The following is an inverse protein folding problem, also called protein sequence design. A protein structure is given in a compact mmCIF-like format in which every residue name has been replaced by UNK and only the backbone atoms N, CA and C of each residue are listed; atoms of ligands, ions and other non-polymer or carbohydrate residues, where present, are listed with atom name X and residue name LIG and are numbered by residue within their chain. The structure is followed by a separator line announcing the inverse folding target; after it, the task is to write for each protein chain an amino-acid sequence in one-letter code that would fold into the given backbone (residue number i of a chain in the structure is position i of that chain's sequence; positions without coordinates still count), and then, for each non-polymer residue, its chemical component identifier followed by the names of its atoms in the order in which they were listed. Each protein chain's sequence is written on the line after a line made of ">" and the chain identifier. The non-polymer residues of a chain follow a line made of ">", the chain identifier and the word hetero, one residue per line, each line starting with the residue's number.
data_IF_492283565309
#
_entry.id   IF_492283565309
#
_cell.length_a   1.000
_cell.length_b   1.000
_cell.length_c   1.000
_cell.angle_alpha   90.00
_cell.angle_beta   90.00
_cell.angle_gamma   90.00
#
_symmetry.space_group_name_H-M   'P 1'
#
loop_
_entity.id
_entity.type
_entity.pdbx_description
1 polymer ?
#
# COMPACT_ATOMS: atom_id res chain seq x y z
N UNK A 1 -9.05 -6.83 7.43
CA UNK A 1 -8.98 -8.50 6.63
C UNK A 1 -10.59 -8.52 6.79
N UNK A 2 -11.82 -8.31 7.15
CA UNK A 2 -12.99 -8.14 6.97
C UNK A 2 -13.43 -7.82 5.79
N UNK A 3 -13.14 -6.02 5.66
CA UNK A 3 -13.72 -5.29 4.48
C UNK A 3 -13.03 -5.97 3.12
N UNK A 4 -11.80 -6.22 2.80
CA UNK A 4 -10.74 -6.71 2.00
C UNK A 4 -11.30 -8.00 1.50
N UNK A 5 -12.20 -8.66 2.15
CA UNK A 5 -12.73 -9.70 1.81
C UNK A 5 -13.82 -9.89 1.34
N UNK A 6 -14.89 -8.57 1.99
CA UNK A 6 -16.18 -8.50 1.61
C UNK A 6 -15.94 -7.98 -0.22
N UNK A 7 -15.49 -6.84 -0.22
CA UNK A 7 -14.69 -5.94 -1.51
C UNK A 7 -14.19 -6.91 -2.40
N UNK A 8 -13.48 -7.72 -2.16
CA UNK A 8 -13.24 -8.57 -3.36
C UNK A 8 -14.17 -9.52 -3.78
N UNK A 9 -14.93 -10.03 -2.95
CA UNK A 9 -16.45 -11.21 -3.38
C UNK A 9 -17.18 -10.21 -4.18
N UNK A 10 -16.88 -8.80 -4.59
CA UNK A 10 -18.36 -7.39 -4.77
C UNK A 10 -17.36 -6.92 -6.17
N UNK A 11 -15.88 -7.30 -6.40
CA UNK A 11 -15.42 -7.38 -7.51
C UNK A 11 -14.79 -8.26 -8.44
N UNK A 12 -15.32 -8.22 -10.10
CA UNK A 12 -14.58 -8.96 -10.89
C UNK A 12 -13.44 -9.56 -10.84
N UNK A 13 -12.31 -10.41 -10.56
CA UNK A 13 -11.40 -11.50 -10.61
C UNK A 13 -10.14 -10.75 -11.60
N UNK A 14 -10.62 -10.06 -12.20
CA UNK A 14 -9.52 -9.92 -13.45
C UNK A 14 -9.46 -7.89 -12.29
N UNK A 15 -9.58 -7.68 -11.65
CA UNK A 15 -9.57 -6.44 -11.07
C UNK A 15 -9.01 -6.53 -9.85
N UNK A 16 -8.30 -5.84 -9.38
CA UNK A 16 -7.14 -5.54 -8.07
C UNK A 16 -7.73 -4.70 -7.42
N UNK A 17 -7.79 -5.27 -6.26
CA UNK A 17 -7.84 -4.06 -4.97
C UNK A 17 -6.75 -3.39 -4.47
N UNK A 18 -6.37 -2.10 -4.38
CA UNK A 18 -5.94 -1.25 -4.10
C UNK A 18 -5.74 -0.95 -2.55
N UNK A 19 -4.90 -1.10 -1.61
CA UNK A 19 -5.48 -0.39 -0.17
C UNK A 19 -4.89 0.10 0.02
N UNK A 20 -5.51 1.81 0.48
CA UNK A 20 -5.00 3.17 0.38
C UNK A 20 -5.00 3.26 1.92
N UNK A 21 -3.66 3.50 2.22
CA UNK A 21 -2.49 3.61 3.35
C UNK A 21 -2.23 4.48 3.87
N UNK A 22 -2.65 5.83 3.22
CA UNK A 22 -1.94 7.41 3.31
C UNK A 22 -2.21 7.80 4.98
N UNK A 23 -1.62 8.60 5.65
CA UNK A 23 -1.65 9.50 6.63
C UNK A 23 -1.73 8.11 7.61
N UNK A 24 -0.76 7.42 8.01
CA UNK A 24 -0.59 6.32 8.85
C UNK A 24 -1.96 5.01 8.89
N UNK A 25 -2.24 4.95 7.55
CA UNK A 25 -3.51 4.04 7.13
C UNK A 25 -4.49 4.34 8.00
N UNK A 26 -4.84 6.48 7.88
CA UNK A 26 -5.82 6.85 8.79
C UNK A 26 -5.48 6.55 10.33
N UNK A 27 -4.65 6.78 10.56
CA UNK A 27 -4.10 6.55 11.74
C UNK A 27 -4.44 4.99 12.50
N UNK A 28 -4.47 4.16 11.82
CA UNK A 28 -4.44 3.12 11.91
C UNK A 28 -2.91 1.59 12.19
N UNK A 29 -1.95 2.76 11.61
CA UNK A 29 -0.56 1.79 11.74
C UNK A 29 -0.51 1.63 9.88
N UNK A 30 -0.19 2.25 9.68
CA UNK A 30 0.58 1.92 8.04
C UNK A 30 1.07 -0.02 7.84
N UNK A 31 2.44 -0.22 8.79
CA UNK A 31 2.94 -1.16 8.45
C UNK A 31 1.96 -2.49 8.86
N UNK A 32 1.52 -1.63 10.38
CA UNK A 32 0.58 -3.38 10.71
C UNK A 32 -0.99 -3.34 9.87
N UNK A 33 -1.12 -2.89 9.31
CA UNK A 33 -2.43 -2.90 7.89
C UNK A 33 -1.79 -3.38 7.25
N UNK A 34 -0.85 -3.32 6.41
CA UNK A 34 -0.06 -3.46 5.53
C UNK A 34 -0.09 -5.59 5.47
N UNK A 35 0.90 -5.74 6.78
CA UNK A 35 1.05 -6.91 7.61
C UNK A 35 -0.17 -8.11 7.63
N UNK A 36 -1.28 -7.08 8.09
CA UNK A 36 -2.32 -7.92 8.33
C UNK A 36 -3.34 -8.50 7.33
N UNK A 37 -3.44 -8.02 6.38
CA UNK A 37 -3.86 -7.89 5.05
C UNK A 37 -3.07 -8.85 3.89
N UNK A 38 -2.94 -9.91 3.73
CA UNK A 38 -2.02 -10.52 2.97
C UNK A 38 -2.53 -10.21 1.54
N UNK A 39 -4.22 -10.63 1.29
CA UNK A 39 -4.82 -10.56 0.23
C UNK A 39 -4.70 -9.61 -0.98
N UNK A 40 -3.67 -8.18 -0.40
CA UNK A 40 -4.01 -7.00 -1.08
C UNK A 40 -2.62 -6.95 -1.63
N UNK A 41 -1.95 -6.69 -2.81
CA UNK A 41 -0.71 -6.79 -3.34
C UNK A 41 -0.27 -5.43 -3.50
N UNK A 42 -1.12 -4.98 -3.73
CA UNK A 42 -0.65 -3.12 -4.28
C UNK A 42 -1.49 -2.04 -3.30
N UNK A 43 -0.58 -1.42 -2.60
CA UNK A 43 -0.78 -0.18 -1.40
C UNK A 43 -0.67 1.08 -1.67
N UNK A 44 -1.24 1.85 -1.57
CA UNK A 44 -1.35 3.54 -1.96
C UNK A 44 -0.70 4.64 -0.51
N UNK A 45 -0.20 5.45 -0.71
CA UNK A 45 0.47 6.51 -0.08
C UNK A 45 0.21 7.79 -0.78
N UNK A 46 0.43 8.61 -0.10
CA UNK A 46 0.35 10.54 -0.27
C UNK A 46 1.57 11.32 -0.75
N UNK A 47 2.65 10.26 0.39
CA UNK A 47 3.55 10.60 0.09
C UNK A 47 4.44 9.89 -0.05
N UNK A 48 5.89 9.71 -0.79
CA UNK A 48 7.25 8.76 -0.08
C UNK A 48 7.36 8.75 1.31
N UNK A 49 7.48 9.56 1.89
CA UNK A 49 7.87 9.56 3.57
C UNK A 49 6.86 8.14 4.23
N UNK A 50 5.86 7.95 3.59
CA UNK A 50 4.48 7.49 4.24
C UNK A 50 4.60 5.71 3.91
N UNK A 51 5.69 5.48 3.10
CA UNK A 51 5.96 4.14 2.45
C UNK A 51 6.42 3.30 3.88
N UNK A 52 5.54 1.96 4.27
CA UNK A 52 6.09 1.37 5.49
C UNK A 52 7.37 0.66 4.81
N UNK A 53 8.08 -0.10 6.00
CA UNK A 53 8.89 -0.99 5.83
C UNK A 53 8.57 -2.33 5.60
N UNK A 54 8.47 -2.53 4.42
CA UNK A 54 7.33 -3.92 3.94
C UNK A 54 8.68 -5.47 3.57
N UNK A 55 9.68 -5.10 4.32
CA UNK A 55 10.43 -6.38 4.35
C UNK A 55 10.40 -7.63 4.89
N UNK A 56 9.14 -7.39 5.98
CA UNK A 56 8.80 -9.04 6.77
C UNK A 56 7.67 -9.25 6.10
N UNK A 57 7.06 -9.00 5.18
CA UNK A 57 5.54 -9.27 4.50
C UNK A 57 6.13 -10.71 3.74
N UNK A 58 5.46 -11.71 3.78
CA UNK A 58 5.01 -13.18 3.42
C UNK A 58 5.19 -12.71 1.79
N UNK A 59 4.34 -11.61 1.25
CA UNK A 59 4.21 -11.44 -0.08
C UNK A 59 4.99 -10.17 -0.05
N UNK A 60 5.71 -10.41 -1.42
CA UNK A 60 5.81 -8.85 -2.21
C UNK A 60 4.89 -8.12 -2.28
N UNK A 61 4.75 -6.77 -1.47
CA UNK A 61 3.50 -5.41 -1.95
C UNK A 61 4.08 -4.50 -2.59
N UNK A 62 3.50 -4.06 -3.55
CA UNK A 62 3.80 -2.73 -4.04
C UNK A 62 3.28 -1.65 -3.58
N UNK A 63 4.55 -0.60 -3.78
CA UNK A 63 3.79 0.69 -3.43
C UNK A 63 3.24 1.28 -4.54
N UNK A 64 2.08 2.12 -4.39
CA UNK A 64 1.78 3.29 -5.97
C UNK A 64 1.30 4.83 -5.08
N UNK A 65 2.29 5.37 -5.19
CA UNK A 65 2.42 6.58 -4.79
C UNK A 65 1.61 7.76 -5.62
N UNK A 66 0.82 8.25 -4.78
CA UNK A 66 -0.24 9.47 -5.51
C UNK A 66 0.16 10.97 -5.57
N UNK A 67 0.89 11.36 -4.84
CA UNK A 67 1.68 12.36 -5.65
C UNK A 67 2.50 12.11 -6.93
N UNK A 68 3.31 13.45 -7.40
CA UNK A 68 4.69 13.40 -8.01
C UNK A 68 5.82 13.16 -6.80
N UNK A 69 6.85 12.87 -7.50
CA UNK A 69 8.02 12.88 -6.92
C UNK A 69 8.52 14.60 -7.06
N UNK A 70 9.26 15.47 -6.03
CA UNK A 70 9.30 16.55 -6.39
C UNK A 70 10.95 16.88 -6.54
N UNK A 71 11.82 16.06 -6.24
CA UNK A 71 13.19 16.02 -6.03
C UNK A 71 13.80 15.04 -6.64
N UNK A 72 15.31 14.79 -7.13
CA UNK A 72 15.91 14.02 -7.48
C UNK A 72 16.36 12.94 -6.92
N UNK A 73 16.25 12.93 -5.30
CA UNK A 73 16.31 12.43 -4.07
C UNK A 73 14.64 11.43 -3.69
N UNK A 74 13.67 12.38 -4.01
CA UNK A 74 12.82 11.60 -4.14
C UNK A 74 12.38 10.49 -5.31
N UNK A 75 13.14 10.79 -6.42
CA UNK A 75 13.18 9.61 -7.43
C UNK A 75 13.58 8.83 -6.88
N UNK A 76 15.64 9.43 -6.41
CA UNK A 76 15.96 7.87 -6.39
C UNK A 76 15.34 7.35 -5.48
N UNK A 77 15.13 7.25 -4.27
CA UNK A 77 14.37 6.48 -3.29
C UNK A 77 13.09 5.85 -3.80
N UNK A 78 12.13 6.15 -4.89
CA UNK A 78 10.99 5.62 -5.55
C UNK A 78 11.41 4.53 -6.10
N UNK A 79 12.74 4.71 -7.14
CA UNK A 79 12.93 3.36 -7.90
C UNK A 79 13.12 2.41 -7.10
N UNK A 80 14.68 2.35 -6.11
CA UNK A 80 14.72 1.51 -4.60
C UNK A 80 13.76 0.82 -4.29
#
# INVERSE_FOLDING_TARGET
>A
KHNAKVLSAKTDAKWELIGVIKADAYGHGALEVCQAIDSIRTFAVARLSERPPLKSSRVKKNILLFSAVNTYDDLMQAIE
#
